data_IF_974978368530
#
_entry.id   IF_974978368530
#
_cell.length_a   1.000
_cell.length_b   1.000
_cell.length_c   1.000
_cell.angle_alpha   90.00
_cell.angle_beta   90.00
_cell.angle_gamma   90.00
#
_symmetry.space_group_name_H-M   'P 1'
#
loop_
_entity.id
_entity.type
_entity.pdbx_description
1 polymer ?
#
# COMPACT_ATOMS: atom_id res chain seq x y z
N UNK A 1 64.42 29.71 -25.65
CA UNK A 1 62.50 30.36 -25.23
C UNK A 1 61.39 29.66 -25.67
N UNK A 2 61.24 29.19 -26.94
CA UNK A 2 60.78 28.43 -27.85
C UNK A 2 59.82 26.90 -27.57
N UNK A 3 61.22 26.33 -26.75
CA UNK A 3 60.97 24.61 -26.17
C UNK A 3 59.93 24.87 -25.00
N UNK A 4 59.94 26.15 -24.00
CA UNK A 4 59.69 26.14 -22.67
C UNK A 4 58.15 26.95 -23.02
N UNK A 5 57.81 27.77 -24.31
CA UNK A 5 56.71 28.22 -24.59
C UNK A 5 55.67 27.18 -24.68
N UNK A 6 56.21 26.19 -25.78
CA UNK A 6 55.49 24.74 -26.00
C UNK A 6 55.12 24.21 -24.91
N UNK A 7 56.04 24.09 -23.86
CA UNK A 7 55.95 22.62 -22.88
C UNK A 7 54.90 23.75 -21.95
N UNK A 8 54.51 24.91 -22.06
CA UNK A 8 53.87 25.40 -21.24
C UNK A 8 52.26 25.75 -22.19
N UNK A 9 51.99 25.59 -22.71
CA UNK A 9 50.78 25.77 -24.18
C UNK A 9 50.50 24.10 -24.10
N UNK A 10 51.22 23.24 -23.91
CA UNK A 10 50.82 21.69 -24.15
C UNK A 10 50.48 21.20 -22.56
N UNK A 11 51.02 22.03 -21.57
CA UNK A 11 50.63 21.57 -20.33
C UNK A 11 49.31 22.08 -20.14
N UNK A 12 48.47 23.50 -20.37
CA UNK A 12 47.26 24.39 -20.60
C UNK A 12 46.43 23.31 -20.87
N UNK A 13 46.80 22.87 -21.96
CA UNK A 13 45.77 22.11 -23.09
C UNK A 13 45.49 20.98 -22.42
N UNK A 14 46.66 19.86 -21.84
CA UNK A 14 46.51 18.73 -20.91
C UNK A 14 45.27 19.25 -19.70
N UNK A 15 45.43 20.17 -18.68
CA UNK A 15 44.94 20.84 -17.36
C UNK A 15 43.29 20.68 -18.00
N UNK A 16 43.03 22.01 -19.28
CA UNK A 16 41.61 22.32 -19.72
C UNK A 16 41.46 20.37 -19.79
N UNK A 17 41.80 19.66 -20.77
CA UNK A 17 41.21 18.44 -21.54
C UNK A 17 40.96 17.44 -20.21
N UNK A 18 41.79 17.67 -18.91
CA UNK A 18 41.50 16.81 -17.60
C UNK A 18 39.77 17.18 -17.10
N UNK A 19 40.41 18.62 -16.82
CA UNK A 19 39.19 19.82 -16.13
C UNK A 19 37.62 19.62 -17.05
N UNK A 20 38.13 19.39 -18.48
CA UNK A 20 36.26 18.89 -18.96
C UNK A 20 36.19 17.50 -18.60
N UNK A 21 36.86 16.40 -18.73
CA UNK A 21 36.73 14.92 -18.65
C UNK A 21 36.24 14.67 -17.46
N UNK A 22 36.61 15.69 -16.00
CA UNK A 22 36.12 15.77 -14.82
C UNK A 22 34.80 16.02 -14.91
N UNK A 23 34.55 17.41 -15.66
CA UNK A 23 33.17 17.83 -15.64
C UNK A 23 31.78 16.92 -16.05
N UNK A 24 32.01 16.48 -17.19
CA UNK A 24 31.68 15.55 -17.96
C UNK A 24 31.21 13.73 -17.07
N UNK A 25 32.58 13.31 -16.45
CA UNK A 25 32.26 12.43 -15.56
C UNK A 25 31.48 12.80 -14.10
N UNK A 26 31.39 13.92 -13.79
CA UNK A 26 30.66 14.50 -12.57
C UNK A 26 29.01 14.49 -13.04
N UNK A 27 29.14 15.12 -14.46
CA UNK A 27 27.72 15.82 -15.10
C UNK A 27 26.79 13.85 -15.11
N UNK A 28 27.79 12.90 -15.82
CA UNK A 28 27.29 11.57 -15.67
C UNK A 28 26.94 10.98 -14.24
N UNK A 29 27.41 11.10 -13.75
CA UNK A 29 27.58 10.26 -12.07
C UNK A 29 26.16 11.21 -12.01
N UNK A 30 26.48 12.21 -11.85
CA UNK A 30 24.94 13.00 -11.36
C UNK A 30 23.63 12.65 -12.25
N UNK A 31 23.84 12.62 -13.38
CA UNK A 31 22.51 12.25 -13.99
C UNK A 31 22.03 10.66 -13.96
N UNK A 32 22.59 10.24 -13.93
CA UNK A 32 22.64 8.08 -13.35
C UNK A 32 21.96 8.27 -12.02
N UNK A 33 22.74 9.17 -10.96
CA UNK A 33 22.40 9.23 -9.95
C UNK A 33 20.83 9.74 -10.06
N UNK A 34 20.40 10.35 -10.22
CA UNK A 34 18.89 11.38 -10.53
C UNK A 34 18.09 10.37 -10.92
N UNK A 35 18.55 9.45 -12.13
CA UNK A 35 17.74 8.50 -12.90
C UNK A 35 17.78 7.44 -12.23
N UNK A 36 18.46 6.62 -11.42
CA UNK A 36 18.31 5.15 -10.48
C UNK A 36 17.35 5.72 -9.34
N UNK A 37 18.12 6.96 -8.68
CA UNK A 37 16.69 7.56 -7.63
C UNK A 37 15.22 7.40 -7.85
N UNK A 38 14.85 7.79 -9.22
CA UNK A 38 13.64 8.14 -9.70
C UNK A 38 12.92 7.03 -10.11
N UNK A 39 13.59 5.89 -10.49
CA UNK A 39 13.12 4.71 -10.62
C UNK A 39 13.26 3.61 -9.73
N UNK A 40 13.94 3.77 -8.69
CA UNK A 40 13.46 3.37 -7.05
C UNK A 40 12.82 3.53 -6.43
N UNK A 41 12.06 4.95 -6.61
CA UNK A 41 11.12 5.63 -5.92
C UNK A 41 10.16 4.58 -6.69
N UNK A 42 9.82 5.04 -8.10
CA UNK A 42 7.91 4.75 -8.97
C UNK A 42 8.49 2.96 -8.40
N UNK A 43 9.28 2.29 -8.72
CA UNK A 43 9.51 1.02 -7.91
C UNK A 43 8.53 0.15 -6.83
N UNK A 44 9.15 1.42 -5.75
CA UNK A 44 8.58 1.42 -4.41
C UNK A 44 7.03 1.54 -4.53
N UNK A 45 6.89 2.78 -4.98
CA UNK A 45 5.26 3.39 -5.10
C UNK A 45 4.20 2.22 -5.97
N UNK A 46 5.10 1.40 -6.90
CA UNK A 46 4.23 0.83 -7.90
C UNK A 46 4.32 -0.78 -6.88
N UNK A 47 5.06 -1.52 -6.27
CA UNK A 47 5.33 -2.46 -5.15
C UNK A 47 4.16 -2.25 -4.24
N UNK A 48 4.41 -0.87 -3.39
CA UNK A 48 2.67 -0.67 -2.03
C UNK A 48 1.55 -0.56 -2.76
N UNK A 49 1.37 -0.58 -4.11
CA UNK A 49 0.26 -0.52 -4.31
C UNK A 49 -0.01 -2.21 -5.02
N UNK A 50 1.01 -3.02 -5.32
CA UNK A 50 0.62 -4.13 -6.16
C UNK A 50 0.41 -4.88 -4.44
N UNK A 51 1.40 -4.57 -3.62
CA UNK A 51 1.18 -5.70 -1.84
C UNK A 51 -0.51 -5.13 -1.29
N UNK A 52 -0.57 -4.11 -1.76
CA UNK A 52 -1.95 -3.50 -0.94
C UNK A 52 -3.20 -4.11 -1.77
N UNK A 53 -3.36 -3.88 -2.83
CA UNK A 53 -3.92 -4.74 -4.00
C UNK A 53 -4.24 -6.16 -3.71
N UNK A 54 -3.02 -6.22 -3.49
CA UNK A 54 -3.20 -8.47 -3.02
C UNK A 54 -3.42 -8.50 -1.37
N UNK A 55 -3.73 -7.89 -0.62
CA UNK A 55 -4.58 -7.86 0.37
C UNK A 55 -6.04 -7.52 0.71
N UNK A 56 -6.37 -6.62 -0.33
CA UNK A 56 -7.66 -6.27 -0.29
C UNK A 56 -8.05 -7.45 -1.25
N UNK A 57 -7.94 -8.04 -1.94
CA UNK A 57 -8.41 -9.26 -2.71
C UNK A 57 -8.37 -10.50 -1.61
N UNK A 58 -7.19 -10.68 -0.99
CA UNK A 58 -7.20 -12.05 -0.61
C UNK A 58 -8.57 -12.14 0.59
N UNK A 59 -8.58 -10.83 1.35
CA UNK A 59 -9.89 -10.54 2.44
C UNK A 59 -10.78 -10.90 1.52
N UNK A 60 -10.64 -10.06 0.24
CA UNK A 60 -12.60 -10.43 0.15
C UNK A 60 -12.61 -11.66 -0.34
N UNK A 61 -12.00 -12.47 -1.19
CA UNK A 61 -11.61 -13.43 -1.41
C UNK A 61 -12.30 -14.40 -0.23
N UNK A 62 -11.63 -14.04 0.79
CA UNK A 62 -11.62 -14.99 2.20
C UNK A 62 -12.77 -15.29 2.82
N UNK A 63 -13.58 -13.92 3.01
CA UNK A 63 -14.65 -13.48 3.21
C UNK A 63 -15.76 -13.94 2.79
N UNK A 64 -16.13 -14.39 1.02
CA UNK A 64 -16.98 -14.64 0.24
C UNK A 64 -16.53 -15.78 0.53
N UNK A 65 -16.02 -16.54 0.59
CA UNK A 65 -15.02 -18.44 0.89
C UNK A 65 -16.15 -18.63 2.09
N UNK A 66 -15.53 -17.79 3.37
CA UNK A 66 -16.26 -18.03 4.62
C UNK A 66 -17.74 -17.70 4.47
N UNK A 67 -18.59 -16.64 3.90
CA UNK A 67 -19.93 -16.90 3.81
C UNK A 67 -20.44 -17.38 2.85
N UNK A 68 -19.72 -18.51 2.05
CA UNK A 68 -20.23 -19.58 0.88
C UNK A 68 -20.28 -20.83 1.82
N UNK A 69 -19.14 -21.27 2.50
CA UNK A 69 -18.52 -22.38 2.73
C UNK A 69 -19.13 -23.09 3.67
N UNK A 70 -18.47 -21.72 5.01
CA UNK A 70 -19.05 -21.92 6.56
C UNK A 70 -20.78 -21.28 6.74
N UNK A 71 -21.05 -19.96 6.62
CA UNK A 71 -21.60 -19.31 7.27
C UNK A 71 -23.09 -19.91 6.24
N UNK A 72 -23.02 -20.41 5.09
CA UNK A 72 -24.51 -20.86 4.53
C UNK A 72 -24.64 -22.50 5.01
N UNK A 73 -23.84 -23.08 4.83
CA UNK A 73 -23.54 -24.11 5.99
C UNK A 73 -24.53 -24.83 6.95
N UNK A 74 -24.21 -23.74 7.97
CA UNK A 74 -24.11 -23.39 9.08
C UNK A 74 -26.17 -23.00 8.87
N UNK A 75 -26.16 -21.93 8.47
CA UNK A 75 -27.45 -21.72 8.47
C UNK A 75 -28.59 -22.46 7.56
N UNK A 76 -27.96 -23.21 6.66
CA UNK A 76 -28.86 -24.59 6.15
C UNK A 76 -29.39 -25.86 7.21
N UNK A 77 -28.27 -25.42 8.35
CA UNK A 77 -28.77 -26.90 8.80
C UNK A 77 -29.60 -26.76 10.32
N UNK A 78 -30.43 -27.02 10.29
CA UNK A 78 -31.52 -26.57 11.12
C UNK A 78 -31.47 -27.43 12.76
N UNK A 79 -30.13 -27.92 12.66
CA UNK A 79 -30.23 -27.75 13.90
C UNK A 79 -29.35 -27.19 15.03
N UNK A 80 -29.92 -26.08 14.78
CA UNK A 80 -29.65 -24.07 15.57
C UNK A 80 -29.19 -24.55 16.85
N UNK A 81 -28.18 -24.88 16.95
CA UNK A 81 -27.30 -24.92 17.64
C UNK A 81 -25.72 -24.05 17.44
N UNK A 82 -25.44 -23.63 16.45
CA UNK A 82 -24.44 -22.81 15.79
C UNK A 82 -24.99 -21.70 16.00
N UNK A 83 -24.71 -20.35 16.65
CA UNK A 83 -25.33 -19.11 15.65
C UNK A 83 -24.31 -18.64 15.02
N UNK A 84 -24.79 -17.28 14.19
CA UNK A 84 -23.64 -17.01 13.63
C UNK A 84 -23.97 -15.16 14.47
N UNK A 85 -23.14 -14.56 14.85
CA UNK A 85 -22.81 -13.36 15.57
C UNK A 85 -21.23 -12.74 16.07
N UNK A 86 -21.75 -11.14 15.99
CA UNK A 86 -20.77 -10.46 16.04
C UNK A 86 -20.08 -10.75 17.33
N UNK A 87 -20.90 -11.11 18.61
CA UNK A 87 -20.67 -11.31 19.79
C UNK A 87 -19.87 -12.85 20.05
N UNK A 88 -19.86 -13.64 18.92
CA UNK A 88 -19.55 -15.23 19.22
C UNK A 88 -18.74 -15.67 20.17
N UNK A 89 -17.94 -14.41 20.51
CA UNK A 89 -16.62 -14.96 21.89
C UNK A 89 -17.74 -15.46 23.07
N UNK A 90 -18.79 -14.39 23.34
CA UNK A 90 -19.62 -14.13 24.52
C UNK A 90 -20.80 -15.55 24.86
N UNK A 91 -20.51 -16.00 23.41
CA UNK A 91 -21.89 -17.46 23.37
C UNK A 91 -21.47 -18.31 23.05
N UNK A 92 -22.01 -19.46 23.96
CA UNK A 92 -21.80 -21.35 23.36
C UNK A 92 -22.06 -21.40 22.06
N UNK A 93 -21.41 -21.43 21.17
CA UNK A 93 -21.75 -22.44 20.07
C UNK A 93 -21.93 -21.23 19.14
N UNK A 94 -21.33 -20.18 18.76
CA UNK A 94 -21.32 -19.34 17.90
C UNK A 94 -19.86 -18.82 16.72
N UNK A 95 -20.37 -18.95 15.43
CA UNK A 95 -18.98 -18.30 14.65
C UNK A 95 -19.19 -16.90 14.56
N UNK A 96 -18.64 -16.21 14.56
CA UNK A 96 -18.15 -14.78 14.00
C UNK A 96 -19.16 -14.65 12.23
N UNK A 97 -19.23 -13.33 12.32
CA UNK A 97 -20.38 -12.83 11.10
C UNK A 97 -18.79 -12.22 10.02
N UNK A 98 -19.32 -12.64 8.49
CA UNK A 98 -17.89 -12.48 7.61
C UNK A 98 -16.89 -11.18 7.96
N UNK A 99 -17.85 -10.09 8.29
CA UNK A 99 -17.09 -9.15 8.69
C UNK A 99 -16.39 -8.94 9.60
N UNK A 100 -17.24 -9.47 10.72
CA UNK A 100 -16.77 -9.61 11.99
C UNK A 100 -15.05 -10.19 12.22
N UNK A 101 -14.96 -11.39 11.35
CA UNK A 101 -13.78 -12.00 10.96
C UNK A 101 -12.64 -11.17 10.45
N UNK A 102 -13.46 -10.42 8.94
CA UNK A 102 -12.68 -10.14 8.27
C UNK A 102 -11.33 -9.07 8.98
N UNK A 103 -12.30 -7.99 10.28
CA UNK A 103 -12.22 -6.68 11.02
C UNK A 103 -10.46 -7.43 12.04
N UNK A 104 -11.03 -8.37 12.31
CA UNK A 104 -10.36 -9.38 13.51
C UNK A 104 -9.19 -9.87 12.48
N UNK A 105 -9.06 -10.49 11.05
CA UNK A 105 -7.86 -11.14 10.37
C UNK A 105 -7.15 -9.34 10.31
N UNK A 106 -7.45 -8.17 9.94
CA UNK A 106 -7.22 -7.24 9.49
C UNK A 106 -6.38 -6.00 10.82
N UNK A 107 -6.62 -6.78 12.09
CA UNK A 107 -6.32 -6.09 13.49
C UNK A 107 -4.96 -7.32 13.48
N UNK A 108 -4.95 -7.82 13.18
CA UNK A 108 -4.04 -9.10 13.53
C UNK A 108 -2.67 -8.35 12.30
N UNK A 109 -3.21 -8.15 11.41
CA UNK A 109 -2.24 -8.01 10.27
C UNK A 109 -1.62 -6.66 10.34
N UNK A 110 -1.93 -5.98 11.53
CA UNK A 110 -1.98 -4.67 11.29
C UNK A 110 -0.69 -4.55 12.74
N UNK A 111 -1.01 -5.71 13.49
CA UNK A 111 -0.69 -5.65 14.92
C UNK A 111 0.70 -6.73 14.69
N UNK A 112 1.05 -7.67 13.02
CA UNK A 112 2.15 -8.06 12.97
C UNK A 112 3.26 -7.04 12.28
N UNK A 113 2.58 -5.50 12.14
CA UNK A 113 3.59 -4.24 11.58
C UNK A 113 3.86 -4.31 10.09
N UNK A 114 3.49 -4.90 9.59
CA UNK A 114 3.74 -5.39 7.94
C UNK A 114 2.63 -4.05 7.09
N UNK A 115 1.41 -3.92 7.65
CA UNK A 115 0.62 -3.02 7.04
C UNK A 115 -0.68 -2.84 7.58
N UNK A 116 -1.42 -1.48 7.72
CA UNK A 116 -2.65 -1.42 8.21
C UNK A 116 -3.69 -1.34 7.49
N UNK A 117 -4.83 -2.58 8.06
CA UNK A 117 -5.75 -3.36 7.20
C UNK A 117 -7.20 -2.59 8.30
N UNK A 118 -7.90 -1.84 7.71
CA UNK A 118 -9.48 -1.72 7.91
C UNK A 118 -10.45 -2.31 7.36
N UNK A 119 -11.49 -2.40 7.62
CA UNK A 119 -12.88 -2.45 6.92
C UNK A 119 -13.55 -0.82 7.23
N UNK A 120 -14.12 -0.35 6.42
CA UNK A 120 -15.09 0.55 6.74
C UNK A 120 -16.07 0.61 5.86
N UNK A 121 -17.62 1.27 5.84
CA UNK A 121 -18.43 1.86 5.24
C UNK A 121 -19.24 3.09 5.57
N UNK A 122 -20.40 3.89 5.15
CA UNK A 122 -20.85 5.10 5.30
C UNK A 122 -22.28 4.63 5.97
N UNK A 123 -22.28 3.38 6.29
CA UNK A 123 -23.65 2.53 6.77
C UNK A 123 -22.92 1.22 7.81
N UNK A 124 -22.34 2.04 8.92
CA UNK A 124 -21.82 0.82 10.03
C UNK A 124 -22.79 0.20 10.88
N UNK A 125 -22.53 -1.17 10.75
CA UNK A 125 -23.39 -1.89 12.09
C UNK A 125 -24.09 -0.78 13.17
N UNK A 126 -24.74 -1.06 13.81
CA UNK A 126 -25.77 0.10 15.19
C UNK A 126 -24.57 -0.35 16.18
N UNK A 127 -23.65 -1.91 16.39
CA UNK A 127 -22.85 -1.80 17.46
C UNK A 127 -21.47 -1.21 16.89
N UNK A 128 -21.15 -0.65 15.77
CA UNK A 128 -20.02 -0.43 15.88
C UNK A 128 -19.43 1.11 15.55
N UNK A 129 -19.73 1.86 16.35
CA UNK A 129 -19.03 3.34 16.46
C UNK A 129 -18.12 4.01 15.99
N UNK A 130 -17.17 3.14 15.83
CA UNK A 130 -16.29 3.45 14.83
C UNK A 130 -15.97 2.85 13.34
N UNK A 131 -16.93 2.54 13.27
CA UNK A 131 -17.05 1.89 11.47
C UNK A 131 -17.92 2.32 10.64
N UNK A 132 -17.84 4.02 10.74
CA UNK A 132 -17.95 5.08 9.41
C UNK A 132 -16.75 5.24 8.34
N UNK A 133 -16.94 6.45 7.84
CA UNK A 133 -15.53 7.41 7.11
C UNK A 133 -15.16 7.68 8.25
N UNK A 134 -14.07 7.91 8.75
CA UNK A 134 -13.20 8.61 9.72
C UNK A 134 -12.18 9.45 8.62
N UNK A 135 -11.67 9.60 7.47
CA UNK A 135 -10.67 10.63 7.19
C UNK A 135 -11.31 10.71 5.91
N UNK A 136 -10.73 12.26 4.96
CA UNK A 136 -10.72 12.46 3.62
C UNK A 136 -10.85 11.06 2.65
N UNK A 137 -9.47 10.53 2.80
CA UNK A 137 -9.18 9.44 1.74
C UNK A 137 -10.42 8.25 1.91
N UNK A 138 -11.17 7.92 3.43
CA UNK A 138 -12.20 6.51 2.86
C UNK A 138 -13.36 7.23 2.66
N UNK A 139 -13.75 8.68 2.72
CA UNK A 139 -14.40 9.24 2.07
C UNK A 139 -14.69 9.74 0.68
N UNK A 140 -13.39 10.06 -0.03
CA UNK A 140 -12.98 10.12 -1.31
C UNK A 140 -13.09 8.85 -2.07
N UNK A 141 -12.41 7.38 -1.81
CA UNK A 141 -12.26 6.11 -1.76
C UNK A 141 -13.80 5.66 -2.42
N UNK A 142 -14.58 6.20 -0.84
CA UNK A 142 -15.52 5.29 -1.50
C UNK A 142 -16.52 6.11 -2.64
N UNK A 143 -16.64 7.33 -2.74
CA UNK A 143 -16.92 8.22 -3.60
C UNK A 143 -17.02 7.51 -4.95
N UNK A 144 -15.38 7.09 -5.28
CA UNK A 144 -14.67 6.41 -7.19
C UNK A 144 -15.18 5.37 -6.92
N UNK A 145 -15.10 4.31 -5.53
CA UNK A 145 -15.02 3.30 -5.86
C UNK A 145 -16.70 3.04 -6.37
N UNK A 146 -17.60 3.99 -5.86
CA UNK A 146 -19.60 3.66 -5.48
C UNK A 146 -19.48 3.94 -7.30
N UNK A 147 -18.92 5.00 -7.75
CA UNK A 147 -18.98 5.34 -9.12
C UNK A 147 -18.33 4.59 -9.86
N UNK A 148 -17.04 3.84 -10.22
CA UNK A 148 -16.17 2.80 -10.63
C UNK A 148 -15.64 1.79 -9.65
N UNK A 149 -16.37 0.50 -9.28
CA UNK A 149 -15.88 -0.16 -8.31
C UNK A 149 -14.81 -1.05 -8.91
N UNK A 150 -14.50 -1.15 -10.35
CA UNK A 150 -13.15 -1.97 -10.50
C UNK A 150 -11.60 -1.36 -10.71
N UNK A 151 -12.25 0.34 -10.61
CA UNK A 151 -10.91 1.38 -9.91
C UNK A 151 -10.56 1.36 -8.96
N UNK A 152 -9.43 1.28 -8.36
CA UNK A 152 -8.87 0.95 -6.94
C UNK A 152 -8.49 2.23 -6.92
N UNK A 153 -9.01 2.58 -5.93
CA UNK A 153 -7.98 4.51 -5.37
C UNK A 153 -7.30 3.98 -4.54
N UNK A 154 -5.85 5.23 -4.66
CA UNK A 154 -4.45 5.01 -4.27
C UNK A 154 -4.16 6.87 -3.72
N UNK A 155 -3.82 6.72 -2.47
CA UNK A 155 -3.20 7.78 -2.21
C UNK A 155 -1.74 7.99 -1.65
N UNK A 156 -0.78 8.62 -1.86
CA UNK A 156 0.75 8.50 -1.56
C UNK A 156 0.48 9.60 -0.38
N UNK A 157 1.06 9.97 1.25
CA UNK A 157 0.81 11.34 2.02
C UNK A 157 2.63 10.79 2.13
N UNK A 158 3.07 11.93 2.27
CA UNK A 158 4.50 12.18 2.73
C UNK A 158 4.55 12.22 4.03
N UNK A 159 5.38 11.86 4.93
CA UNK A 159 5.44 11.15 6.07
C UNK A 159 6.04 12.93 7.29
N UNK A 160 5.61 13.85 6.37
CA UNK A 160 5.87 15.19 7.05
C UNK A 160 4.71 16.18 7.71
N UNK A 161 3.41 15.56 7.54
CA UNK A 161 2.42 15.78 7.89
C UNK A 161 1.81 14.83 9.02
N UNK A 162 2.26 14.17 9.80
CA UNK A 162 1.32 13.32 10.72
C UNK A 162 2.29 14.18 12.09
#
# INVERSE_FOLDING_TARGET
>A
VKDRVQRYLKSTRAHRAIMLLTVVMVALAWTTYFLATREARLALENQAIHDAAVYANVLGEFRALYTSEVVAIVGKNANRSIHVSHQYREMEAAIPLPATLSMELGRRITAAGESRVSLYSPYPFPWRKDGGLQDNFEKTAWERLNANPEEPHYEFMSTEES
#
